data_IF_856298826974
#
_entry.id   IF_856298826974
#
_cell.length_a   1.000
_cell.length_b   1.000
_cell.length_c   1.000
_cell.angle_alpha   90.00
_cell.angle_beta   90.00
_cell.angle_gamma   90.00
#
_symmetry.space_group_name_H-M   'P 1'
#
loop_
_entity.id
_entity.type
_entity.pdbx_description
1 polymer ?
#
# COMPACT_ATOMS: atom_id res chain seq x y z
N UNK A 1 -6.19 -16.02 47.45
CA UNK A 1 -6.18 -15.04 46.52
C UNK A 1 -5.82 -14.85 45.94
N UNK A 2 -4.81 -14.85 44.54
CA UNK A 2 -3.68 -14.14 44.01
C UNK A 2 -4.66 -12.85 43.12
N UNK A 3 -4.25 -12.01 43.24
CA UNK A 3 -5.05 -10.80 42.50
C UNK A 3 -3.26 -10.31 41.76
N UNK A 4 -3.97 -9.60 40.71
CA UNK A 4 -2.96 -8.96 40.23
C UNK A 4 -2.50 -7.62 40.27
N UNK A 5 -2.01 -6.71 40.14
CA UNK A 5 -1.43 -5.00 40.31
C UNK A 5 -3.09 -4.55 39.90
N UNK A 6 -3.27 -4.95 38.55
CA UNK A 6 -4.29 -4.39 38.12
C UNK A 6 -5.63 -4.58 38.11
N UNK A 7 -5.58 -5.68 38.76
CA UNK A 7 -6.81 -6.58 39.36
C UNK A 7 -7.67 -5.38 40.96
N UNK A 8 -6.07 -5.44 41.74
CA UNK A 8 -6.37 -4.63 42.97
C UNK A 8 -6.37 -2.80 42.67
N UNK A 9 -6.07 -2.45 41.52
CA UNK A 9 -5.87 -1.22 41.38
C UNK A 9 -7.67 -0.70 40.83
N UNK A 10 -8.05 -1.83 39.98
CA UNK A 10 -9.63 -1.35 39.53
C UNK A 10 -10.44 -2.00 41.05
N UNK A 11 -10.26 -3.02 41.46
CA UNK A 11 -10.78 -3.11 42.79
C UNK A 11 -11.00 -1.79 43.45
N UNK A 12 -9.86 -1.53 43.88
CA UNK A 12 -9.59 0.35 44.69
C UNK A 12 -10.47 1.73 44.28
N UNK A 13 -10.35 1.63 42.99
CA UNK A 13 -11.80 2.24 41.98
C UNK A 13 -12.73 1.95 41.86
N UNK A 14 -13.40 0.89 42.17
CA UNK A 14 -14.71 0.56 42.51
C UNK A 14 -15.13 0.42 44.16
N UNK A 15 -14.08 1.22 44.98
CA UNK A 15 -14.46 1.18 46.30
C UNK A 15 -14.75 0.02 47.04
N UNK A 16 -14.23 -0.90 46.44
CA UNK A 16 -14.58 -2.79 46.87
C UNK A 16 -13.22 -3.21 47.40
N UNK A 17 -12.72 -3.88 48.56
CA UNK A 17 -12.14 -4.73 49.13
C UNK A 17 -11.91 -5.61 49.40
N UNK A 18 -12.12 -6.92 48.58
CA UNK A 18 -12.36 -8.39 49.12
C UNK A 18 -11.11 -8.74 50.40
N UNK A 19 -11.64 -9.65 50.91
CA UNK A 19 -11.27 -10.33 51.95
C UNK A 19 -10.22 -11.21 51.46
N UNK A 20 -8.88 -11.11 52.48
CA UNK A 20 -7.94 -12.29 51.83
C UNK A 20 -8.53 -13.48 52.04
N UNK A 21 -9.38 -13.81 52.82
CA UNK A 21 -9.83 -15.14 53.29
C UNK A 21 -10.94 -15.37 52.41
N UNK A 22 -10.84 -16.80 51.88
CA UNK A 22 -11.73 -17.92 51.32
C UNK A 22 -13.11 -18.07 52.39
N UNK A 23 -14.41 -18.79 51.92
CA UNK A 23 -14.73 -18.12 50.27
C UNK A 23 -15.43 -16.81 50.45
N UNK A 24 -15.12 -16.49 49.11
CA UNK A 24 -15.70 -15.02 49.20
C UNK A 24 -17.25 -15.55 48.90
N UNK A 25 -18.07 -14.29 48.92
CA UNK A 25 -19.42 -13.94 49.26
C UNK A 25 -19.72 -13.80 47.42
N UNK A 26 -20.66 -14.37 47.31
CA UNK A 26 -21.73 -14.08 46.17
C UNK A 26 -21.24 -12.92 45.18
N UNK A 27 -21.85 -11.60 46.14
CA UNK A 27 -21.17 -10.27 45.99
C UNK A 27 -20.10 -10.02 45.10
N UNK A 28 -19.05 -10.67 46.45
CA UNK A 28 -17.43 -10.29 45.80
C UNK A 28 -17.09 -11.36 45.21
N UNK A 29 -17.78 -12.53 44.21
CA UNK A 29 -17.45 -13.05 43.18
C UNK A 29 -17.72 -12.40 42.06
N UNK A 30 -18.92 -12.01 42.14
CA UNK A 30 -19.49 -11.06 40.66
C UNK A 30 -18.71 -9.66 40.62
N UNK A 31 -18.48 -9.38 41.72
CA UNK A 31 -17.39 -7.81 41.51
C UNK A 31 -16.32 -8.14 40.76
N UNK A 32 -15.88 -9.40 41.33
CA UNK A 32 -14.20 -9.97 40.80
C UNK A 32 -14.24 -10.49 39.38
N UNK A 33 -15.34 -10.94 39.26
CA UNK A 33 -15.44 -11.36 37.60
C UNK A 33 -15.89 -9.68 36.62
N UNK A 34 -16.49 -8.94 37.40
CA UNK A 34 -17.03 -7.66 36.29
C UNK A 34 -15.11 -7.67 36.36
N UNK A 35 -14.73 -7.02 37.14
CA UNK A 35 -12.99 -6.51 36.85
C UNK A 35 -12.01 -7.25 35.71
N UNK A 36 -12.16 -8.64 35.94
CA UNK A 36 -11.61 -9.30 35.13
C UNK A 36 -11.80 -9.06 33.90
N UNK A 37 -13.31 -8.91 33.86
CA UNK A 37 -13.71 -8.82 32.38
C UNK A 37 -13.42 -7.60 31.85
N UNK A 38 -13.52 -6.39 33.20
CA UNK A 38 -12.90 -5.47 32.58
C UNK A 38 -11.60 -5.23 31.84
N UNK A 39 -10.30 -5.85 32.54
CA UNK A 39 -9.04 -5.97 31.98
C UNK A 39 -9.10 -6.66 30.83
N UNK A 40 -9.61 -7.77 30.65
CA UNK A 40 -9.79 -8.40 29.11
C UNK A 40 -10.63 -7.48 28.05
N UNK A 41 -10.84 -6.57 27.95
CA UNK A 41 -12.02 -5.98 27.56
C UNK A 41 -11.32 -4.72 26.99
N UNK A 42 -9.86 -4.10 27.74
CA UNK A 42 -9.00 -3.24 27.89
C UNK A 42 -8.22 -3.27 26.93
N UNK A 43 -7.46 -4.99 27.66
CA UNK A 43 -6.41 -5.40 26.81
C UNK A 43 -7.03 -5.41 24.97
N UNK A 44 -8.22 -6.15 24.65
CA UNK A 44 -8.86 -6.65 23.57
C UNK A 44 -8.89 -5.30 22.38
N UNK A 45 -9.25 -4.46 23.49
CA UNK A 45 -9.40 -3.04 22.59
C UNK A 45 -8.17 -2.05 22.16
N UNK A 46 -7.42 -3.20 23.21
CA UNK A 46 -5.71 -2.27 22.76
C UNK A 46 -5.17 -2.52 21.62
N UNK A 47 -4.95 -3.99 21.74
CA UNK A 47 -4.76 -5.37 20.62
C UNK A 47 -5.92 -4.46 19.39
N UNK A 48 -6.94 -4.31 18.89
CA UNK A 48 -7.47 -4.22 18.20
C UNK A 48 -7.30 -2.85 17.51
N UNK A 49 -7.45 -1.62 18.14
CA UNK A 49 -6.19 -0.40 17.58
C UNK A 49 -4.68 -0.51 17.21
N UNK A 50 -4.01 -1.63 17.85
CA UNK A 50 -2.56 -1.77 17.09
C UNK A 50 -3.04 -2.68 15.74
N UNK A 51 -3.33 -3.68 16.00
CA UNK A 51 -3.83 -4.14 14.94
C UNK A 51 -4.65 -3.27 13.31
N UNK A 52 -5.49 -2.22 13.90
CA UNK A 52 -5.90 -1.64 12.92
C UNK A 52 -5.03 -0.45 12.72
N UNK A 53 -4.34 0.10 13.67
CA UNK A 53 -2.65 0.77 12.93
C UNK A 53 -1.94 -0.04 12.17
N UNK A 54 -1.37 -1.40 12.43
CA UNK A 54 -0.46 -2.03 11.53
C UNK A 54 -1.00 -1.63 10.27
N UNK A 55 -2.79 -2.50 9.76
CA UNK A 55 -2.98 -2.22 8.62
C UNK A 55 -3.08 -1.05 7.99
N UNK A 56 -3.21 -0.04 8.82
CA UNK A 56 -3.20 1.23 7.79
C UNK A 56 -1.52 1.78 7.46
N UNK A 57 -0.46 1.59 8.19
CA UNK A 57 0.67 1.40 8.34
C UNK A 57 0.98 1.12 7.12
N UNK A 58 0.69 -0.43 6.77
CA UNK A 58 0.94 -0.84 6.01
C UNK A 58 0.29 -1.16 4.92
N UNK A 59 -1.18 -0.30 4.47
CA UNK A 59 -1.50 0.64 3.21
C UNK A 59 -0.96 1.59 2.79
N UNK A 60 -0.47 2.31 3.80
CA UNK A 60 0.62 3.70 3.56
C UNK A 60 1.64 3.62 2.76
N UNK A 61 2.25 2.40 3.77
CA UNK A 61 3.67 1.77 3.15
C UNK A 61 3.64 1.51 1.49
N UNK A 62 2.63 0.02 1.15
CA UNK A 62 2.28 -0.05 0.09
C UNK A 62 2.23 1.30 -0.90
N UNK A 63 1.11 1.89 -0.67
CA UNK A 63 0.92 3.09 -1.71
C UNK A 63 2.08 4.05 -1.82
N UNK A 64 2.80 4.24 -1.17
CA UNK A 64 3.80 4.88 -1.31
C UNK A 64 4.74 3.89 -2.17
N UNK A 65 5.42 2.92 -2.22
CA UNK A 65 5.94 2.15 -2.85
C UNK A 65 5.34 1.91 -4.13
N UNK A 66 4.17 1.53 -4.42
CA UNK A 66 3.42 1.93 -5.56
C UNK A 66 3.66 3.22 -6.41
N UNK A 67 3.24 4.22 -5.86
CA UNK A 67 3.76 5.67 -6.43
C UNK A 67 4.79 5.89 -7.09
N UNK A 68 5.94 5.12 -6.04
CA UNK A 68 7.34 5.56 -6.17
C UNK A 68 7.96 4.68 -7.54
N UNK A 69 7.28 3.42 -7.83
CA UNK A 69 6.88 2.60 -8.95
C UNK A 69 7.19 3.06 -10.07
N UNK A 70 5.56 3.70 -10.00
CA UNK A 70 4.79 4.12 -11.14
C UNK A 70 5.89 5.84 -11.37
N UNK A 71 6.30 6.41 -10.61
CA UNK A 71 6.79 7.50 -11.31
C UNK A 71 8.44 6.87 -11.76
N UNK A 72 8.72 5.78 -11.70
CA UNK A 72 10.31 5.62 -12.14
C UNK A 72 9.92 4.51 -13.40
N UNK A 73 8.89 3.93 -13.58
CA UNK A 73 8.07 3.17 -15.03
C UNK A 73 7.55 4.66 -16.11
N UNK A 74 7.37 6.03 -15.00
CA UNK A 74 7.07 7.01 -16.10
C UNK A 74 7.93 7.84 -16.41
N UNK A 75 9.34 7.88 -15.84
CA UNK A 75 10.39 8.21 -16.18
C UNK A 75 11.45 7.03 -17.47
N UNK A 76 10.83 6.39 -17.00
CA UNK A 76 11.28 5.22 -18.33
C UNK A 76 10.99 5.23 -19.37
N UNK A 77 9.13 5.35 -19.66
CA UNK A 77 8.62 5.73 -20.94
C UNK A 77 8.73 7.07 -21.53
N UNK A 78 8.93 7.87 -20.43
CA UNK A 78 9.35 9.12 -21.27
C UNK A 78 10.70 8.98 -21.92
N UNK A 79 11.82 8.36 -21.42
CA UNK A 79 13.14 8.43 -22.04
C UNK A 79 13.01 7.13 -23.31
N UNK A 80 12.02 6.08 -23.38
CA UNK A 80 12.42 5.33 -24.54
C UNK A 80 11.16 6.13 -25.26
N UNK A 81 10.45 6.66 -25.15
CA UNK A 81 9.56 7.95 -26.44
C UNK A 81 10.75 8.50 -26.87
N UNK A 82 11.27 9.12 -26.32
CA UNK A 82 12.49 10.11 -26.53
C UNK A 82 13.70 9.66 -27.45
N UNK A 83 13.64 8.30 -26.98
CA UNK A 83 15.17 8.10 -27.86
C UNK A 83 14.01 7.23 -29.21
N UNK A 84 13.16 6.78 -29.13
CA UNK A 84 12.37 6.31 -30.63
C UNK A 84 11.97 7.57 -30.83
N UNK A 85 11.59 8.43 -30.55
CA UNK A 85 11.46 9.66 -31.42
C UNK A 85 12.98 10.31 -32.50
N UNK A 86 13.72 10.27 -31.63
CA UNK A 86 15.29 10.48 -32.16
C UNK A 86 15.86 9.37 -33.16
N UNK A 87 15.42 7.97 -33.16
CA UNK A 87 15.65 6.96 -34.25
C UNK A 87 14.58 6.72 -35.49
N UNK A 88 13.73 7.63 -35.27
CA UNK A 88 12.66 7.47 -36.26
C UNK A 88 12.74 8.90 -36.84
N UNK A 89 13.24 10.09 -36.41
CA UNK A 89 13.86 11.57 -37.55
C UNK A 89 15.08 10.99 -37.91
N UNK A 90 16.11 10.22 -37.47
CA UNK A 90 17.29 9.57 -38.12
C UNK A 90 17.06 8.67 -39.57
N UNK A 91 16.09 7.39 -39.34
CA UNK A 91 15.58 6.97 -39.98
C UNK A 91 15.26 7.65 -41.33
N UNK A 92 14.44 8.55 -41.23
CA UNK A 92 13.44 9.49 -42.03
C UNK A 92 14.40 10.51 -42.65
N UNK A 93 15.42 10.49 -42.18
CA UNK A 93 16.44 11.59 -42.95
C UNK A 93 17.14 10.94 -43.82
N UNK A 94 17.70 9.26 -43.51
CA UNK A 94 18.57 8.20 -44.41
C UNK A 94 17.25 7.87 -45.48
N UNK A 95 15.85 7.77 -45.21
CA UNK A 95 14.93 7.49 -45.92
C UNK A 95 14.86 8.60 -47.33
N UNK A 96 15.33 10.17 -46.75
CA UNK A 96 14.98 10.59 -47.75
C UNK A 96 15.83 10.90 -48.70
N UNK A 97 17.57 10.72 -48.48
CA UNK A 97 18.95 10.57 -49.01
C UNK A 97 18.63 9.32 -50.24
N UNK A 98 18.08 8.33 -49.77
CA UNK A 98 17.86 7.36 -50.42
C UNK A 98 16.01 7.15 -51.28
N UNK A 99 15.43 8.38 -51.16
CA UNK A 99 14.47 8.54 -52.22
C UNK A 99 15.05 9.17 -53.66
N UNK A 100 15.19 8.04 -54.84
CA UNK A 100 15.94 8.75 -55.76
C UNK A 100 15.10 10.06 -56.19
N UNK A 101 16.41 11.00 -56.58
CA UNK A 101 15.85 11.75 -57.16
C UNK A 101 15.67 12.00 -58.76
N UNK A 102 14.33 11.96 -58.72
CA UNK A 102 13.89 12.15 -60.01
C UNK A 102 14.28 12.92 -60.81
N UNK A 103 15.66 13.43 -61.46
CA UNK A 103 16.30 13.81 -62.10
C UNK A 103 15.38 13.94 -63.72
N UNK A 104 14.45 14.42 -64.20
CA UNK A 104 14.42 14.69 -65.46
C UNK A 104 13.91 13.87 -66.64
N UNK A 105 12.52 14.24 -66.75
CA UNK A 105 11.93 13.53 -68.21
C UNK A 105 12.69 12.76 -69.25
N UNK A 106 12.15 11.60 -69.75
CA UNK A 106 12.02 11.10 -71.50
C UNK A 106 10.60 10.81 -71.44
N UNK A 107 9.86 11.95 -72.47
CA UNK A 107 8.48 10.90 -73.05
C UNK A 107 9.07 9.83 -74.23
N UNK A 108 9.27 8.19 -73.67
CA UNK A 108 8.69 7.53 -74.16
C UNK A 108 7.64 7.74 -74.95
N UNK A 109 7.94 7.48 -76.26
CA UNK A 109 6.80 7.20 -77.19
C UNK A 109 6.23 6.25 -77.32
N UNK A 110 5.51 5.50 -77.34
CA UNK A 110 4.47 4.19 -76.96
C UNK A 110 5.03 3.77 -78.69
N UNK A 111 5.67 2.54 -79.03
CA UNK A 111 5.69 1.94 -80.16
C UNK A 111 4.97 0.17 -80.05
N UNK A 112 3.99 -0.37 -80.61
CA UNK A 112 3.81 -1.77 -80.70
C UNK A 112 3.87 -1.58 -81.83
N UNK A 113 4.72 -2.83 -82.51
CA UNK A 113 4.96 -2.94 -83.67
C UNK A 113 4.44 -4.91 -83.69
N UNK A 114 3.36 -5.24 -84.37
CA UNK A 114 2.77 -6.51 -84.43
C UNK A 114 3.68 -7.91 -84.37
#
# INVERSE_FOLDING_TARGET
LLLTEEEKRLLSQEGVTLPSCLPLTKAEERILKKVRRKIRNKQSAQDSRRRKKEYLDGLESRAAACSAQNQELQKKVQELEKCNGSLLSQLQALQALLKPTSTKAAQTSTCILV
#
